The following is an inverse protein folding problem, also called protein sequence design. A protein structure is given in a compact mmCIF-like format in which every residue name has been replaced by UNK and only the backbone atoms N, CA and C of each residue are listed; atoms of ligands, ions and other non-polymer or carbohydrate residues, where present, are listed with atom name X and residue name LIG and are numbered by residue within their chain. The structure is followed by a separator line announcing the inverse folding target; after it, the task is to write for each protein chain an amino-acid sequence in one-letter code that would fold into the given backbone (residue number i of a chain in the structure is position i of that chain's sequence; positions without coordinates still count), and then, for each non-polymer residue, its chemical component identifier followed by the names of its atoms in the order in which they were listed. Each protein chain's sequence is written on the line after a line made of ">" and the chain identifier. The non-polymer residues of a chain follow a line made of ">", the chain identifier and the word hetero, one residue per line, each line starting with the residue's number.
data_IF_908521862073
#
_entry.id   IF_908521862073
#
_cell.length_a   1.000
_cell.length_b   1.000
_cell.length_c   1.000
_cell.angle_alpha   90.00
_cell.angle_beta   90.00
_cell.angle_gamma   90.00
#
_symmetry.space_group_name_H-M   'P 1'
#
loop_
_entity.id
_entity.type
_entity.pdbx_description
1 polymer ?
#
# COMPACT_ATOMS: atom_id res chain seq x y z
N UNK A 1 -4.63 -33.14 77.22
CA UNK A 1 -6.30 -33.05 76.82
C UNK A 1 -6.23 -32.12 75.34
N UNK A 2 -7.16 -32.84 74.61
CA UNK A 2 -7.74 -32.32 73.24
C UNK A 2 -7.81 -30.93 73.23
N UNK A 3 -7.50 -30.60 72.31
CA UNK A 3 -8.46 -29.36 71.84
C UNK A 3 -8.26 -29.01 70.07
N UNK A 4 -9.12 -30.04 68.97
CA UNK A 4 -8.70 -29.16 67.77
C UNK A 4 -9.53 -27.89 67.68
N UNK A 5 -8.81 -27.13 66.65
CA UNK A 5 -9.69 -26.12 65.85
C UNK A 5 -9.46 -25.89 64.40
N UNK A 6 -10.06 -26.21 63.66
CA UNK A 6 -9.97 -26.10 62.68
C UNK A 6 -10.48 -24.34 61.60
N UNK A 7 -9.51 -23.59 61.04
CA UNK A 7 -10.52 -22.29 60.71
C UNK A 7 -9.90 -22.09 59.37
N UNK A 8 -11.00 -21.96 58.28
CA UNK A 8 -11.76 -21.73 57.05
C UNK A 8 -10.63 -20.46 56.50
N UNK A 9 -10.42 -20.37 54.95
CA UNK A 9 -10.73 -19.24 54.19
C UNK A 9 -9.18 -18.80 53.69
N UNK A 10 -8.88 -19.34 51.93
CA UNK A 10 -8.32 -18.92 51.49
C UNK A 10 -9.77 -19.12 49.96
N UNK A 11 -9.42 -17.78 49.23
CA UNK A 11 -9.27 -16.75 49.25
C UNK A 11 -9.87 -16.73 47.68
N UNK A 12 -10.14 -14.87 47.40
CA UNK A 12 -10.78 -13.84 46.55
C UNK A 12 -10.21 -14.73 45.23
N UNK A 13 -10.53 -15.26 44.28
CA UNK A 13 -10.88 -15.44 42.51
C UNK A 13 -10.58 -14.19 42.22
N UNK A 14 -9.87 -13.20 42.08
CA UNK A 14 -10.05 -11.86 41.03
C UNK A 14 -9.69 -12.03 39.50
N UNK A 15 -10.61 -12.98 38.66
CA UNK A 15 -10.36 -12.63 37.23
C UNK A 15 -10.80 -11.80 36.75
N UNK A 16 -9.51 -11.19 36.41
CA UNK A 16 -9.65 -10.13 35.70
C UNK A 16 -8.66 -10.72 34.18
N UNK A 17 -9.87 -10.61 33.37
CA UNK A 17 -9.81 -10.54 31.70
C UNK A 17 -9.84 -9.24 30.92
N UNK A 18 -8.37 -9.49 30.78
CA UNK A 18 -8.24 -8.03 30.35
C UNK A 18 -8.46 -8.58 28.88
N UNK A 19 -9.62 -7.73 27.72
CA UNK A 19 -9.14 -8.25 26.61
C UNK A 19 -8.92 -7.07 25.76
N UNK A 20 -7.99 -7.53 25.85
CA UNK A 20 -6.89 -6.78 24.76
C UNK A 20 -7.56 -6.67 23.27
N UNK A 21 -8.13 -5.45 23.17
CA UNK A 21 -8.89 -5.15 21.57
C UNK A 21 -7.72 -4.67 20.88
N UNK A 22 -6.62 -5.35 20.17
CA UNK A 22 -5.62 -4.95 19.63
C UNK A 22 -6.27 -4.34 17.93
N UNK A 23 -5.91 -3.28 17.84
CA UNK A 23 -6.27 -2.51 16.95
C UNK A 23 -4.81 -3.01 16.00
N UNK A 24 -5.08 -3.88 15.12
CA UNK A 24 -4.43 -3.79 14.22
C UNK A 24 -3.91 -3.38 13.02
N UNK A 25 -2.93 -2.55 12.73
CA UNK A 25 -2.66 -1.61 11.58
C UNK A 25 -2.83 -2.36 10.45
N UNK A 26 -3.58 -1.86 9.40
CA UNK A 26 -4.43 -2.20 7.68
C UNK A 26 -2.77 -3.00 7.76
N UNK A 27 -2.84 -4.23 6.91
CA UNK A 27 -1.70 -4.78 6.41
C UNK A 27 -0.86 -4.11 5.18
N UNK A 28 -0.23 -4.07 4.86
CA UNK A 28 -0.19 -3.83 3.50
C UNK A 28 -0.61 -4.25 2.41
N UNK A 29 -1.03 -5.68 2.23
CA UNK A 29 -2.09 -6.33 1.56
C UNK A 29 -3.38 -5.62 1.39
N UNK A 30 -3.57 -5.14 2.69
CA UNK A 30 -4.94 -4.41 2.47
C UNK A 30 -4.80 -3.18 1.13
N UNK A 31 -4.18 -2.52 1.03
CA UNK A 31 -3.34 -1.27 0.30
C UNK A 31 -3.99 -1.35 -1.54
N UNK A 32 -3.29 -2.66 -1.55
CA UNK A 32 -3.82 -3.25 -2.92
C UNK A 32 -4.99 -4.13 -3.37
N UNK A 33 -5.99 -4.20 -2.45
CA UNK A 33 -7.19 -5.08 -2.62
C UNK A 33 -8.04 -4.27 -3.48
N UNK A 34 -8.22 -3.08 -4.13
CA UNK A 34 -8.64 -2.48 -5.34
C UNK A 34 -7.98 -2.08 -6.50
N UNK A 35 -7.14 -2.58 -6.27
CA UNK A 35 -6.00 -2.15 -7.56
C UNK A 35 -5.52 -3.67 -8.61
N UNK A 36 -5.82 -3.57 -10.14
CA UNK A 36 -5.40 -4.70 -10.53
C UNK A 36 -4.25 -4.73 -10.78
N UNK A 37 -3.65 -5.82 -10.62
CA UNK A 37 -2.14 -6.35 -10.34
C UNK A 37 -1.39 -6.77 -11.47
N UNK A 38 -0.37 -5.94 -11.72
CA UNK A 38 0.15 -6.02 -12.91
C UNK A 38 1.05 -7.42 -12.91
N UNK A 39 1.72 -7.97 -13.78
CA UNK A 39 2.35 -9.08 -14.13
C UNK A 39 3.81 -8.03 -14.06
N UNK A 40 4.99 -8.41 -13.23
CA UNK A 40 6.38 -7.70 -12.93
C UNK A 40 6.94 -8.30 -14.17
N UNK A 41 7.08 -9.65 -15.24
CA UNK A 41 7.32 -9.86 -16.04
C UNK A 41 7.15 -8.73 -17.22
N UNK A 42 6.19 -8.23 -16.99
CA UNK A 42 6.06 -7.46 -18.25
C UNK A 42 6.04 -5.84 -18.19
N UNK A 43 7.07 -5.23 -17.16
CA UNK A 43 7.22 -4.21 -16.73
C UNK A 43 8.58 -3.84 -17.50
N UNK A 44 8.68 -2.83 -18.51
CA UNK A 44 10.06 -2.67 -18.55
C UNK A 44 10.87 -1.55 -18.14
N UNK A 45 12.11 -1.62 -17.43
CA UNK A 45 12.84 -1.23 -16.54
C UNK A 45 14.11 -1.99 -15.62
N UNK A 46 14.51 -1.51 -14.63
CA UNK A 46 15.14 -1.91 -13.82
C UNK A 46 14.50 -2.02 -12.30
N UNK A 47 13.68 -3.18 -12.05
CA UNK A 47 12.87 -3.34 -11.24
C UNK A 47 13.35 -3.32 -9.71
N UNK A 48 14.90 -2.99 -9.61
CA UNK A 48 15.73 -2.95 -8.94
C UNK A 48 16.50 -1.72 -8.27
N UNK A 49 16.94 -1.10 -7.15
CA UNK A 49 17.83 0.11 -6.97
C UNK A 49 17.86 0.53 -5.70
N UNK A 50 18.39 1.70 -5.57
CA UNK A 50 18.33 2.54 -4.46
C UNK A 50 17.40 3.46 -4.07
N UNK A 51 16.47 3.85 -4.81
CA UNK A 51 15.52 5.04 -4.12
C UNK A 51 14.08 4.33 -4.89
N UNK A 52 13.34 3.59 -4.42
CA UNK A 52 12.02 3.53 -4.48
C UNK A 52 11.49 4.69 -5.24
N UNK A 53 11.26 5.87 -4.78
CA UNK A 53 10.50 6.68 -5.12
C UNK A 53 10.91 7.25 -7.04
N UNK A 54 12.20 7.29 -6.70
CA UNK A 54 12.76 7.22 -8.44
C UNK A 54 12.59 6.43 -9.22
N UNK A 55 12.77 4.91 -8.83
CA UNK A 55 12.30 4.14 -9.51
C UNK A 55 10.88 3.99 -10.25
N UNK A 56 10.08 4.29 -9.11
CA UNK A 56 8.64 4.21 -9.55
C UNK A 56 8.44 5.88 -10.39
N UNK A 57 8.96 6.61 -10.75
CA UNK A 57 8.93 7.73 -11.47
C UNK A 57 9.60 6.69 -13.05
N UNK A 58 10.37 6.49 -13.22
CA UNK A 58 11.49 5.58 -13.91
C UNK A 58 10.70 4.48 -14.83
N UNK A 59 9.72 3.64 -13.99
CA UNK A 59 9.08 2.47 -14.38
C UNK A 59 7.61 2.79 -14.87
N UNK A 60 7.13 4.39 -14.35
CA UNK A 60 5.52 4.81 -14.59
C UNK A 60 5.34 6.03 -14.78
N UNK A 61 6.23 7.07 -14.68
CA UNK A 61 6.50 8.43 -14.32
C UNK A 61 6.58 8.74 -15.84
N UNK A 62 6.00 9.97 -16.72
CA UNK A 62 5.93 10.07 -17.95
C UNK A 62 7.24 11.22 -17.85
N UNK A 63 7.99 11.36 -19.02
CA UNK A 63 9.26 12.19 -19.04
C UNK A 63 9.11 12.90 -20.07
N UNK A 64 9.63 14.00 -19.95
CA UNK A 64 9.50 15.44 -20.33
C UNK A 64 8.53 16.59 -20.77
N UNK A 65 8.04 17.48 -21.24
CA UNK A 65 7.04 18.07 -21.53
C UNK A 65 5.57 17.46 -21.74
N UNK A 66 4.78 17.16 -21.49
CA UNK A 66 3.29 17.14 -21.78
C UNK A 66 2.48 18.31 -21.66
N UNK A 67 1.61 18.10 -23.00
CA UNK A 67 0.87 18.90 -23.19
C UNK A 67 -0.54 19.09 -22.48
N UNK A 68 -1.09 20.59 -22.02
CA UNK A 68 -2.52 20.46 -21.14
C UNK A 68 -1.86 20.66 -19.95
N UNK A 69 -2.80 20.31 -19.02
CA UNK A 69 -2.61 20.70 -17.58
C UNK A 69 -1.98 19.16 -17.10
N UNK A 70 -1.19 18.31 -17.50
CA UNK A 70 -0.89 17.37 -16.79
C UNK A 70 -0.29 17.34 -15.22
N UNK A 71 -0.11 16.80 -14.83
CA UNK A 71 0.43 16.41 -13.56
C UNK A 71 0.48 15.28 -12.89
N UNK A 72 1.84 15.02 -12.39
CA UNK A 72 1.82 13.96 -11.00
C UNK A 72 2.82 14.16 -10.75
N UNK A 73 2.20 13.12 -9.30
CA UNK A 73 2.88 13.22 -7.84
C UNK A 73 2.74 11.57 -7.29
N UNK A 74 3.71 12.23 -6.40
CA UNK A 74 4.49 10.38 -6.04
C UNK A 74 4.57 10.72 -4.52
N UNK A 75 3.71 10.03 -3.72
CA UNK A 75 3.56 9.71 -2.24
C UNK A 75 3.90 8.22 -1.74
N UNK A 76 4.75 8.49 -0.62
CA UNK A 76 4.57 7.04 0.29
C UNK A 76 3.77 7.28 1.12
N UNK A 77 3.55 5.89 0.93
CA UNK A 77 2.49 5.61 1.69
C UNK A 77 2.32 4.91 3.38
N UNK A 78 3.53 4.06 2.96
CA UNK A 78 3.75 3.23 3.96
C UNK A 78 5.33 2.97 4.11
N UNK A 79 6.26 2.90 5.13
CA UNK A 79 7.95 3.06 5.04
C UNK A 79 8.25 1.78 6.52
N UNK A 80 7.91 0.70 6.62
CA UNK A 80 8.11 0.06 7.81
C UNK A 80 9.30 -1.24 7.80
N UNK A 81 10.12 -0.91 8.34
CA UNK A 81 11.48 -1.78 8.08
C UNK A 81 11.98 -1.89 7.05
N UNK A 82 11.98 -3.18 6.75
CA UNK A 82 12.44 -3.16 5.15
C UNK A 82 11.39 -3.38 4.27
N UNK A 83 9.76 -2.75 4.17
CA UNK A 83 9.06 -2.88 3.30
C UNK A 83 8.68 -1.44 3.01
N UNK A 84 8.30 -0.68 2.23
CA UNK A 84 8.13 0.22 1.29
C UNK A 84 6.97 0.58 0.24
N UNK A 85 5.89 1.39 0.40
CA UNK A 85 4.89 1.52 -0.45
C UNK A 85 5.21 2.79 -0.56
N UNK A 86 4.53 2.95 -2.29
CA UNK A 86 4.73 4.28 -2.84
C UNK A 86 3.85 4.40 -4.01
N UNK A 87 3.12 5.20 -4.09
CA UNK A 87 1.81 5.38 -4.91
C UNK A 87 2.31 6.53 -6.11
N UNK A 88 2.22 6.91 -6.85
CA UNK A 88 2.16 7.50 -8.26
C UNK A 88 0.96 7.53 -8.70
N UNK A 89 0.57 9.08 -8.70
CA UNK A 89 -0.66 9.55 -9.22
C UNK A 89 -0.36 10.56 -10.38
N UNK A 90 -1.01 10.17 -11.44
CA UNK A 90 -1.16 11.11 -13.02
C UNK A 90 -2.40 11.77 -13.02
N UNK A 91 -2.57 12.84 -13.17
CA UNK A 91 -3.73 13.62 -13.78
C UNK A 91 -3.57 14.53 -15.09
N UNK A 92 -4.80 14.42 -15.64
CA UNK A 92 -5.21 15.07 -17.07
C UNK A 92 -4.16 14.65 -18.24
N UNK A 93 -4.19 13.22 -18.32
CA UNK A 93 -3.30 12.43 -18.95
C UNK A 93 -3.80 12.77 -20.44
N UNK A 94 -3.31 12.66 -21.26
CA UNK A 94 -3.19 13.03 -23.22
C UNK A 94 -4.45 12.09 -23.75
N UNK A 95 -5.01 11.40 -23.11
CA UNK A 95 -6.07 10.56 -23.50
C UNK A 95 -7.44 11.14 -22.84
N UNK A 96 -8.36 11.57 -23.66
CA UNK A 96 -9.60 11.73 -23.60
C UNK A 96 -10.42 11.37 -22.83
N UNK A 97 -10.45 9.82 -22.79
CA UNK A 97 -11.24 8.51 -21.82
C UNK A 97 -10.84 8.94 -20.46
N UNK A 98 -9.37 8.89 -20.44
CA UNK A 98 -8.55 8.43 -19.01
C UNK A 98 -8.28 10.04 -18.59
N UNK A 99 -9.02 10.33 -17.33
CA UNK A 99 -8.81 11.53 -16.50
C UNK A 99 -7.36 11.59 -15.51
N UNK A 100 -7.21 10.19 -14.71
CA UNK A 100 -6.37 9.91 -14.31
C UNK A 100 -5.81 8.87 -13.86
N UNK A 101 -4.33 8.32 -13.61
CA UNK A 101 -4.44 7.48 -13.39
C UNK A 101 -3.08 7.32 -12.38
N UNK A 102 -3.70 6.01 -11.57
CA UNK A 102 -2.43 5.67 -10.24
C UNK A 102 -1.67 4.12 -10.19
N UNK A 103 -0.69 4.20 -9.56
CA UNK A 103 0.13 3.11 -9.23
C UNK A 103 0.61 2.61 -8.17
N UNK A 104 0.03 1.62 -7.67
CA UNK A 104 0.85 1.03 -6.24
C UNK A 104 1.91 0.44 -6.02
N UNK A 105 3.23 1.05 -5.39
CA UNK A 105 4.13 -0.17 -6.12
C UNK A 105 4.97 -0.21 -4.26
N UNK A 106 4.89 -1.85 -4.93
CA UNK A 106 5.61 -2.47 -3.26
C UNK A 106 6.85 -2.43 -3.34
N UNK A 107 7.94 -1.99 -2.23
CA UNK A 107 8.83 -2.61 -2.55
C UNK A 107 9.66 -3.73 -1.00
N UNK A 108 10.77 -4.23 -1.62
CA UNK A 108 10.80 -5.02 -0.18
C UNK A 108 12.77 -4.59 -0.24
N UNK A 109 13.50 -4.63 0.59
CA UNK A 109 14.77 -4.16 0.75
C UNK A 109 15.29 -5.42 1.37
N UNK A 110 16.20 -5.96 -0.11
CA UNK A 110 16.94 -6.71 0.00
C UNK A 110 18.37 -6.71 0.47
N UNK A 111 18.85 -6.98 1.87
CA UNK A 111 19.82 -6.88 2.93
C UNK A 111 21.31 -7.15 2.20
N UNK A 112 21.21 -8.89 1.35
CA UNK A 112 21.85 -8.61 1.12
C UNK A 112 22.40 -8.55 -0.27
N UNK A 113 22.14 -7.79 -0.95
CA UNK A 113 21.91 -6.90 -2.27
C UNK A 113 22.43 -5.25 -1.62
N UNK A 114 21.78 -5.15 -0.63
CA UNK A 114 21.39 -3.32 -0.46
C UNK A 114 20.50 -3.01 -1.47
N UNK A 115 20.12 -3.24 -1.87
CA UNK A 115 18.89 -2.59 -2.66
C UNK A 115 17.50 -2.99 -2.48
N UNK A 116 16.66 -1.79 -3.08
CA UNK A 116 15.23 -2.01 -3.03
C UNK A 116 14.53 -3.07 -4.08
N UNK A 117 14.19 -4.00 -4.10
CA UNK A 117 13.63 -4.69 -4.75
C UNK A 117 11.92 -4.36 -5.24
N UNK A 118 11.40 -4.43 -6.24
CA UNK A 118 10.16 -3.91 -6.76
C UNK A 118 9.12 -5.30 -6.08
N UNK A 119 8.54 -5.57 -5.50
CA UNK A 119 8.02 -7.12 -5.12
C UNK A 119 6.23 -6.82 -5.88
N UNK A 120 5.67 -5.68 -5.61
CA UNK A 120 4.32 -5.64 -6.39
C UNK A 120 3.80 -4.13 -6.75
N UNK A 121 3.00 -4.43 -7.91
CA UNK A 121 2.88 -3.33 -8.17
C UNK A 121 0.96 -3.41 -8.52
N UNK A 122 0.53 -2.56 -8.21
CA UNK A 122 -0.99 -2.63 -8.52
C UNK A 122 -1.28 -0.92 -9.19
N UNK A 123 -2.57 -0.67 -10.42
CA UNK A 123 -3.16 -0.42 -10.88
C UNK A 123 -4.35 -0.02 -11.35
N UNK A 124 -4.76 1.53 -11.19
CA UNK A 124 -5.75 1.94 -11.02
C UNK A 124 -5.80 3.25 -11.96
N UNK A 125 -7.48 3.76 -12.57
CA UNK A 125 -7.16 4.75 -13.65
C UNK A 125 -9.22 5.62 -12.97
N UNK A 126 -8.68 6.65 -12.98
CA UNK A 126 -10.29 7.62 -13.21
C UNK A 126 -10.57 7.72 -14.56
N UNK A 127 -11.98 7.53 -14.89
CA UNK A 127 -12.96 8.02 -16.20
C UNK A 127 -13.10 9.12 -16.36
N UNK A 128 -12.44 9.74 -17.72
CA UNK A 128 -13.05 11.51 -17.66
C UNK A 128 -15.01 11.38 -18.23
N UNK A 129 -15.36 10.20 -18.25
CA UNK A 129 -17.11 10.42 -19.00
C UNK A 129 -17.76 9.71 -18.16
N UNK A 130 -16.97 9.01 -16.95
CA UNK A 130 -17.74 7.85 -16.19
C UNK A 130 -19.04 8.99 -15.13
N UNK A 131 -19.64 8.75 -14.89
CA UNK A 131 -20.81 9.57 -13.67
C UNK A 131 -19.92 9.95 -12.67
N UNK A 132 -19.26 9.08 -11.60
CA UNK A 132 -17.90 9.76 -10.87
C UNK A 132 -16.76 9.76 -11.45
N UNK A 133 -16.28 10.50 -12.20
CA UNK A 133 -15.73 11.24 -13.10
C UNK A 133 -13.97 10.84 -12.13
N UNK A 134 -14.02 11.14 -10.54
CA UNK A 134 -13.50 11.24 -9.19
C UNK A 134 -12.97 10.01 -9.01
N UNK A 135 -13.79 8.85 -9.14
CA UNK A 135 -13.57 7.42 -8.58
C UNK A 135 -12.49 7.06 -8.98
N UNK A 136 -11.63 5.67 -8.29
CA UNK A 136 -10.71 5.39 -9.13
C UNK A 136 -11.58 3.29 -9.01
N UNK A 137 -10.95 3.05 -10.42
CA UNK A 137 -11.59 2.01 -10.77
C UNK A 137 -10.33 1.00 -11.82
N UNK A 138 -10.48 -0.16 -11.78
CA UNK A 138 -10.01 -1.22 -12.25
C UNK A 138 -10.29 -1.18 -14.00
N UNK A 139 -11.46 -0.89 -14.06
CA UNK A 139 -12.78 -1.23 -15.31
C UNK A 139 -11.92 -0.23 -16.46
N UNK A 140 -12.23 -0.62 -17.75
CA UNK A 140 -11.71 0.01 -18.91
C UNK A 140 -12.90 1.32 -18.94
N UNK A 141 -12.11 2.64 -19.27
CA UNK A 141 -12.98 3.63 -19.78
C UNK A 141 -13.31 3.31 -21.30
N UNK A 142 -14.92 3.95 -21.10
CA UNK A 142 -15.70 3.56 -22.50
C UNK A 142 -15.03 5.25 -23.41
#
# INVERSE_FOLDING_TARGET
>A
MKRKSNLLLLGLGFSLSLMVMGCTPPSDADQFADYQLLNLDQIQGELRGDNPEAMTLELFGIKGEVEGNFSQDIKVLSNQGFNKIVMLTQMNLPDDSIRGMRYLLEFEFSQSEGKWLLSQVGRQQSCSRSENSTDWTTESCL
#
